data_IF_388747195665
#
_entry.id   IF_388747195665
#
_cell.length_a   1.000
_cell.length_b   1.000
_cell.length_c   1.000
_cell.angle_alpha   90.00
_cell.angle_beta   90.00
_cell.angle_gamma   90.00
#
_symmetry.space_group_name_H-M   'P 1'
#
loop_
_entity.id
_entity.type
_entity.pdbx_description
1 polymer ?
#
# COMPACT_ATOMS: atom_id res chain seq x y z
N UNK A 1 8.11 18.26 -35.15
CA UNK A 1 8.95 18.09 -33.61
C UNK A 1 8.21 17.33 -32.90
N UNK A 2 8.83 16.43 -32.62
CA UNK A 2 8.98 15.37 -31.49
C UNK A 2 9.23 15.63 -30.36
N UNK A 3 8.19 16.00 -29.36
CA UNK A 3 8.78 16.70 -27.60
C UNK A 3 9.40 15.08 -27.42
N UNK A 4 10.50 15.68 -27.19
CA UNK A 4 11.17 14.46 -25.73
C UNK A 4 10.32 14.20 -25.03
N UNK A 5 9.67 12.89 -24.71
CA UNK A 5 9.35 12.93 -23.26
C UNK A 5 9.84 12.30 -22.70
N UNK A 6 10.45 13.63 -21.52
CA UNK A 6 11.28 13.97 -20.33
C UNK A 6 10.64 12.70 -19.29
N UNK A 7 11.20 11.02 -19.33
CA UNK A 7 10.97 10.47 -18.19
C UNK A 7 11.62 10.88 -17.27
N UNK A 8 11.08 11.94 -16.15
CA UNK A 8 11.70 12.32 -15.04
C UNK A 8 11.83 11.06 -14.19
N UNK A 9 13.23 10.98 -13.82
CA UNK A 9 13.96 9.30 -13.47
C UNK A 9 13.79 10.13 -12.34
N UNK A 10 13.04 9.44 -11.27
CA UNK A 10 13.69 9.52 -9.68
C UNK A 10 15.26 9.45 -9.37
N UNK A 11 15.60 10.50 -9.09
CA UNK A 11 16.91 10.82 -8.51
C UNK A 11 17.64 9.33 -7.91
N UNK A 12 18.46 9.01 -8.08
CA UNK A 12 19.09 7.43 -7.55
C UNK A 12 18.93 7.74 -5.41
N UNK A 13 19.23 9.22 -4.87
CA UNK A 13 18.96 9.60 -3.31
C UNK A 13 17.55 8.76 -3.56
N UNK A 14 16.60 9.35 -3.93
CA UNK A 14 15.27 9.22 -3.95
C UNK A 14 15.20 7.83 -3.22
N UNK A 15 15.73 6.89 -4.61
CA UNK A 15 15.67 5.61 -4.75
C UNK A 15 16.33 4.68 -3.41
N UNK A 16 17.45 5.09 -3.05
CA UNK A 16 17.80 4.51 -2.24
C UNK A 16 16.92 4.96 -0.84
N UNK A 17 16.57 6.52 -0.56
CA UNK A 17 15.59 6.29 0.47
C UNK A 17 14.58 5.41 0.45
N UNK A 18 13.67 5.54 -0.49
CA UNK A 18 12.92 4.10 -0.54
C UNK A 18 12.84 3.15 -0.50
N UNK A 19 14.00 2.37 -1.09
CA UNK A 19 14.87 0.81 -0.43
C UNK A 19 15.16 1.40 1.66
N UNK A 20 15.26 1.96 1.51
CA UNK A 20 15.38 2.59 3.31
C UNK A 20 14.46 2.08 4.32
N UNK A 21 13.48 2.85 3.71
CA UNK A 21 11.15 2.96 4.27
C UNK A 21 11.45 1.77 3.68
N UNK A 22 11.42 1.34 2.76
CA UNK A 22 11.08 -0.52 2.84
C UNK A 22 11.68 -1.24 3.39
N UNK A 23 12.95 -1.79 3.71
CA UNK A 23 13.63 -1.97 4.88
C UNK A 23 13.06 -2.39 6.36
N UNK A 24 12.93 -0.65 6.79
CA UNK A 24 12.45 -0.23 8.14
C UNK A 24 10.72 -1.14 8.29
N UNK A 25 10.15 -0.41 7.09
CA UNK A 25 8.35 -0.86 7.49
C UNK A 25 8.68 -2.61 7.16
N UNK A 26 9.41 -3.26 6.63
CA UNK A 26 9.30 -4.47 6.51
C UNK A 26 9.66 -5.02 7.95
N UNK A 27 10.74 -4.43 8.72
CA UNK A 27 11.26 -5.32 9.63
C UNK A 27 9.86 -4.54 10.65
N UNK A 28 9.28 -3.40 10.83
CA UNK A 28 8.23 -2.86 11.69
C UNK A 28 7.16 -3.98 11.74
N UNK A 29 6.63 -4.25 9.98
CA UNK A 29 5.18 -5.17 10.10
C UNK A 29 5.48 -6.75 10.49
N UNK A 30 6.96 -6.87 10.40
CA UNK A 30 6.81 -8.22 10.84
C UNK A 30 6.95 -8.46 12.96
N UNK A 31 7.49 -7.32 13.15
CA UNK A 31 7.57 -7.32 14.74
C UNK A 31 6.02 -7.08 15.13
N UNK A 32 5.43 -6.78 14.20
CA UNK A 32 3.87 -6.22 14.76
C UNK A 32 2.64 -8.01 14.37
N UNK A 33 3.81 -8.80 13.98
CA UNK A 33 3.17 -10.20 13.30
C UNK A 33 2.28 -9.93 11.92
N UNK A 34 2.54 -8.86 11.58
CA UNK A 34 1.63 -8.57 10.03
C UNK A 34 1.89 -10.13 9.30
N UNK A 35 2.24 -10.67 8.21
CA UNK A 35 2.19 -11.64 7.28
C UNK A 35 2.66 -11.03 5.51
N UNK A 36 3.90 -10.80 5.23
CA UNK A 36 4.48 -9.85 4.53
C UNK A 36 4.69 -10.87 3.41
N UNK A 37 4.48 -10.71 1.95
CA UNK A 37 4.89 -11.21 0.28
C UNK A 37 5.51 -10.29 0.10
N UNK A 38 6.92 -10.89 -0.70
CA UNK A 38 7.36 -10.29 -1.44
C UNK A 38 7.20 -10.32 -3.08
N UNK A 39 5.62 -10.99 -3.57
CA UNK A 39 4.80 -11.17 -4.60
C UNK A 39 3.99 -10.79 -4.60
N UNK A 40 3.72 -9.82 -5.65
CA UNK A 40 2.22 -9.81 -6.29
C UNK A 40 1.63 -11.12 -6.50
N UNK A 41 0.74 -12.40 -5.72
CA UNK A 41 0.56 -13.37 -5.55
C UNK A 41 -0.29 -13.65 -5.00
N UNK A 42 -1.16 -13.56 -5.74
CA UNK A 42 -3.03 -14.09 -5.36
C UNK A 42 -3.32 -15.47 -4.18
N UNK A 43 -2.59 -16.20 -3.51
CA UNK A 43 -2.83 -17.35 -2.44
C UNK A 43 -3.62 -17.27 -1.58
N UNK A 44 -2.98 -15.67 -0.60
CA UNK A 44 -3.58 -15.86 0.51
C UNK A 44 -3.75 -13.98 0.72
N UNK A 45 -4.33 -14.19 1.97
CA UNK A 45 -4.59 -12.19 2.28
C UNK A 45 -3.36 -12.03 3.02
N UNK A 46 -2.32 -10.97 2.09
CA UNK A 46 -1.19 -10.95 2.43
C UNK A 46 -0.55 -9.06 2.22
N UNK A 47 -0.13 -8.89 3.20
CA UNK A 47 0.79 -7.60 3.02
C UNK A 47 1.77 -7.31 2.06
N UNK A 48 1.72 -6.22 1.03
CA UNK A 48 3.05 -6.27 0.46
C UNK A 48 3.29 -5.10 0.16
N UNK A 49 4.20 -4.46 -0.17
CA UNK A 49 5.07 -3.30 0.05
C UNK A 49 5.35 -3.39 -1.30
N UNK A 50 4.81 -1.70 -2.30
CA UNK A 50 5.12 -1.81 -3.22
C UNK A 50 6.24 -0.20 -3.27
N UNK A 51 7.20 -0.30 -4.21
CA UNK A 51 7.70 1.00 -4.40
C UNK A 51 7.38 1.70 -5.88
N UNK A 52 6.41 2.76 -5.40
CA UNK A 52 6.20 3.54 -7.05
C UNK A 52 6.86 4.59 -7.04
N UNK A 53 7.58 4.51 -8.68
CA UNK A 53 8.90 5.12 -8.82
C UNK A 53 8.39 6.79 -10.14
N UNK A 54 6.74 6.01 -10.89
CA UNK A 54 6.67 6.55 -11.90
C UNK A 54 5.14 7.47 -12.22
N UNK A 55 5.12 8.31 -11.52
CA UNK A 55 4.37 9.22 -10.99
C UNK A 55 3.78 10.08 -12.29
N UNK A 56 4.77 10.51 -13.20
CA UNK A 56 4.69 11.02 -14.20
C UNK A 56 3.84 10.37 -15.35
N UNK A 57 4.04 8.85 -15.37
CA UNK A 57 3.26 8.59 -16.79
C UNK A 57 2.20 7.83 -16.15
N UNK A 58 2.01 7.28 -14.77
CA UNK A 58 0.74 6.79 -14.55
C UNK A 58 -0.25 7.57 -13.93
N UNK A 59 -0.05 8.90 -13.05
CA UNK A 59 -1.22 9.63 -12.75
C UNK A 59 -1.11 9.49 -11.22
N UNK A 60 -0.14 8.84 -10.73
CA UNK A 60 0.02 8.14 -9.51
C UNK A 60 1.06 9.30 -8.17
N UNK A 61 1.56 9.54 -7.28
CA UNK A 61 2.25 9.78 -6.76
C UNK A 61 3.46 8.59 -6.72
N UNK A 62 4.49 9.25 -6.16
CA UNK A 62 5.55 8.48 -6.25
C UNK A 62 6.09 8.13 -4.56
N UNK A 63 6.35 7.19 -4.59
CA UNK A 63 6.34 6.75 -2.86
C UNK A 63 6.37 5.40 -2.05
N UNK A 64 6.74 4.72 -1.26
CA UNK A 64 6.28 3.47 -0.51
C UNK A 64 4.82 3.36 -0.45
N UNK A 65 3.90 2.22 -0.68
CA UNK A 65 3.08 2.33 -0.39
C UNK A 65 2.97 0.58 -0.19
N UNK A 66 2.22 0.51 1.42
CA UNK A 66 2.07 -0.54 1.94
C UNK A 66 0.74 -1.05 1.59
N UNK A 67 0.44 -2.09 0.78
CA UNK A 67 -1.24 -2.34 0.55
C UNK A 67 -1.67 -4.34 1.12
N UNK A 68 -2.80 -4.30 1.36
CA UNK A 68 -3.27 -5.62 1.51
C UNK A 68 -3.62 -6.45 0.37
N UNK A 69 -3.51 -7.71 0.00
CA UNK A 69 -4.36 -8.10 -1.07
C UNK A 69 -5.29 -9.18 -0.71
N UNK A 70 -6.65 -8.65 -0.48
CA UNK A 70 -8.03 -9.40 -0.40
C UNK A 70 -7.15 -10.98 -0.81
N UNK A 71 -8.28 -11.86 -0.14
CA UNK A 71 -8.08 -13.24 -0.46
C UNK A 71 -8.49 -13.58 -2.05
N UNK A 72 -7.43 -14.24 -2.74
CA UNK A 72 -8.43 -14.80 -3.71
C UNK A 72 -10.08 -15.41 -3.81
N UNK A 73 -9.84 -15.70 -2.79
CA UNK A 73 -11.79 -16.23 -2.08
C UNK A 73 -13.16 -15.14 -2.55
N UNK A 74 -12.10 -13.95 -1.65
CA UNK A 74 -12.79 -12.75 -1.26
C UNK A 74 -13.31 -11.85 -3.11
N UNK A 75 -12.37 -11.94 -3.48
CA UNK A 75 -11.79 -11.39 -4.69
C UNK A 75 -12.93 -12.38 -6.03
N UNK A 76 -13.09 -13.40 -5.71
CA UNK A 76 -13.83 -14.38 -6.90
C UNK A 76 -14.93 -14.02 -6.30
N UNK A 77 -15.58 -13.76 -5.54
CA UNK A 77 -16.71 -13.41 -5.10
C UNK A 77 -17.69 -12.18 -5.21
N UNK A 78 -16.39 -11.08 -5.21
CA UNK A 78 -16.61 -9.91 -5.49
C UNK A 78 -16.62 -10.00 -7.42
N UNK A 79 -16.01 -10.25 -8.19
CA UNK A 79 -16.03 -11.03 -9.29
C UNK A 79 -17.16 -11.25 -9.85
N UNK A 80 -17.77 -12.54 -9.46
CA UNK A 80 -19.01 -13.21 -9.67
C UNK A 80 -20.22 -12.28 -9.28
N UNK A 81 -20.09 -11.24 -8.81
CA UNK A 81 -21.23 -10.39 -8.35
C UNK A 81 -21.54 -9.41 -9.37
N UNK A 82 -19.96 -8.83 -9.52
CA UNK A 82 -20.16 -8.14 -11.14
C UNK A 82 -20.12 -8.62 -12.75
N UNK A 83 -19.71 -9.61 -12.51
CA UNK A 83 -20.41 -10.72 -13.66
C UNK A 83 -21.65 -10.59 -13.76
N UNK A 84 -22.54 -10.61 -12.42
CA UNK A 84 -24.03 -11.07 -12.81
C UNK A 84 -24.58 -9.76 -12.70
N UNK A 85 -24.24 -8.61 -12.46
CA UNK A 85 -24.79 -7.50 -12.04
C UNK A 85 -25.16 -7.43 -10.69
N UNK A 86 -24.89 -8.70 -9.64
CA UNK A 86 -26.17 -8.51 -8.64
C UNK A 86 -25.13 -7.48 -7.53
N UNK A 87 -25.19 -5.84 -7.34
CA UNK A 87 -24.76 -5.55 -6.88
C UNK A 87 -25.45 -5.03 -4.93
N UNK A 88 -26.07 -5.95 -5.06
CA UNK A 88 -27.11 -6.02 -3.65
C UNK A 88 -26.54 -6.68 -2.92
N UNK A 89 -25.42 -8.16 -3.40
CA UNK A 89 -25.17 -9.03 -2.94
C UNK A 89 -24.66 -8.27 -1.27
N UNK A 90 -25.03 -9.30 -0.24
CA UNK A 90 -24.00 -8.74 1.12
C UNK A 90 -22.79 -8.83 0.94
N UNK A 91 -22.02 -9.40 -0.04
CA UNK A 91 -20.54 -9.69 -0.10
C UNK A 91 -19.46 -8.17 -0.43
N UNK A 92 -20.38 -7.59 -0.86
CA UNK A 92 -20.04 -6.02 -1.61
C UNK A 92 -19.79 -5.32 -0.52
N UNK A 93 -20.62 -4.90 0.38
CA UNK A 93 -20.41 -4.24 1.65
C UNK A 93 -19.35 -4.83 2.25
N UNK A 94 -19.31 -6.12 2.53
CA UNK A 94 -18.46 -6.92 3.59
C UNK A 94 -16.89 -6.92 3.15
N UNK A 95 -16.87 -6.61 1.69
CA UNK A 95 -15.59 -6.94 1.13
C UNK A 95 -14.93 -5.52 1.34
N UNK A 96 -16.01 -4.03 1.00
CA UNK A 96 -15.51 -2.88 1.43
C UNK A 96 -14.87 -2.56 3.24
N UNK A 97 -16.05 -3.16 3.98
CA UNK A 97 -15.84 -3.21 5.14
C UNK A 97 -14.40 -3.57 5.84
N UNK A 98 -14.13 -4.91 5.09
CA UNK A 98 -12.69 -5.51 5.05
C UNK A 98 -11.75 -4.52 5.03
N UNK A 99 -11.83 -4.15 3.48
CA UNK A 99 -10.53 -3.50 2.96
C UNK A 99 -10.42 -1.86 3.75
N UNK A 100 -11.35 -1.26 4.47
CA UNK A 100 -11.15 -0.20 5.05
C UNK A 100 -10.73 -0.69 6.43
N UNK A 101 -11.12 -1.81 7.29
CA UNK A 101 -10.59 -1.94 8.73
C UNK A 101 -8.84 -2.68 8.68
N UNK A 102 -8.31 -3.18 7.31
CA UNK A 102 -7.29 -3.71 7.13
C UNK A 102 -6.35 -2.38 7.21
N UNK A 103 -6.79 -1.29 5.74
CA UNK A 103 -6.27 -0.58 5.38
C UNK A 103 -6.10 0.71 6.88
N UNK A 104 -6.99 0.77 7.88
CA UNK A 104 -7.08 1.47 8.83
C UNK A 104 -5.87 0.88 9.91
N UNK A 105 -5.90 -0.24 9.78
CA UNK A 105 -5.07 -1.22 11.02
C UNK A 105 -3.63 -0.86 10.31
N UNK A 106 -3.40 -1.02 9.49
CA UNK A 106 -1.83 -1.08 8.63
C UNK A 106 -1.38 0.58 8.93
N UNK A 107 -2.36 1.51 8.80
CA UNK A 107 -2.15 3.04 9.42
C UNK A 107 -1.49 3.18 10.65
N UNK A 108 -2.32 2.27 11.33
CA UNK A 108 -2.01 2.52 13.04
C UNK A 108 -1.15 1.95 13.35
N UNK A 109 -0.84 0.88 12.89
CA UNK A 109 0.37 0.29 13.14
C UNK A 109 1.53 0.76 13.16
N UNK A 110 1.39 1.08 11.65
CA UNK A 110 2.97 2.38 11.40
C UNK A 110 3.00 3.38 11.59
N UNK A 111 1.86 4.19 12.25
CA UNK A 111 1.76 5.02 13.19
C UNK A 111 2.15 5.01 14.55
N UNK A 112 2.00 3.94 15.12
CA UNK A 112 2.29 3.33 16.46
C UNK A 112 3.85 3.62 16.33
N UNK A 113 4.22 2.48 15.49
CA UNK A 113 5.70 2.37 15.30
C UNK A 113 6.58 3.75 15.00
N UNK A 114 6.01 5.14 14.72
CA UNK A 114 6.41 6.50 14.22
C UNK A 114 6.81 6.63 12.83
N UNK A 115 5.77 6.03 12.06
CA UNK A 115 5.70 6.34 10.57
C UNK A 115 4.84 7.39 10.52
N UNK A 116 5.09 8.67 9.25
CA UNK A 116 3.89 9.43 8.79
C UNK A 116 3.81 8.37 7.69
N UNK A 117 1.87 8.01 7.87
CA UNK A 117 1.54 7.33 7.16
C UNK A 117 0.01 8.01 6.41
N UNK A 118 -0.76 7.70 5.16
CA UNK A 118 -1.85 8.40 4.79
C UNK A 118 -2.43 6.90 4.09
N UNK A 119 -3.99 7.44 4.26
CA UNK A 119 -5.25 6.61 3.33
C UNK A 119 -5.17 7.51 2.01
N UNK A 120 -5.34 8.98 2.11
CA UNK A 120 -5.61 9.93 1.17
C UNK A 120 -5.06 10.12 0.44
N UNK A 121 -3.40 10.56 0.42
CA UNK A 121 -2.93 10.75 -0.58
C UNK A 121 -1.77 9.19 -1.28
N UNK A 122 -2.62 8.16 -1.97
CA UNK A 122 -2.49 6.84 -2.50
C UNK A 122 -2.50 6.37 -3.66
N UNK A 123 -2.99 7.86 -4.75
CA UNK A 123 -2.99 7.71 -6.07
C UNK A 123 -3.74 6.18 -6.86
N UNK A 124 -2.99 6.02 -7.54
CA UNK A 124 -3.35 4.43 -8.46
C UNK A 124 -3.41 2.84 -6.99
N UNK A 125 -2.60 3.06 -6.01
CA UNK A 125 -3.10 2.54 -4.85
C UNK A 125 -3.79 2.83 -3.91
N UNK A 126 -4.82 2.71 -4.59
CA UNK A 126 -6.23 3.29 -3.87
C UNK A 126 -6.71 2.51 -2.59
N UNK A 127 -6.45 1.40 -2.31
CA UNK A 127 -6.55 0.22 -1.56
C UNK A 127 -5.25 0.43 -0.34
N UNK A 128 -4.20 0.74 -0.90
CA UNK A 128 -3.06 1.31 -0.02
C UNK A 128 -2.93 2.52 1.22
N UNK A 129 -1.66 2.23 1.70
CA UNK A 129 -1.29 2.68 2.92
C UNK A 129 -0.28 3.66 2.43
N UNK A 130 -0.17 4.97 2.12
CA UNK A 130 1.36 5.68 1.61
C UNK A 130 2.03 5.81 3.20
N UNK A 131 3.43 5.48 2.82
CA UNK A 131 4.64 5.59 3.97
C UNK A 131 5.24 6.96 3.45
N UNK A 132 5.75 7.76 4.03
CA UNK A 132 6.45 9.33 4.16
C UNK A 132 7.74 9.47 4.88
N UNK A 133 7.88 8.45 5.56
CA UNK A 133 9.21 8.59 6.56
C UNK A 133 9.00 8.15 7.81
N UNK A 134 9.97 8.51 8.94
CA UNK A 134 9.35 8.55 10.15
C UNK A 134 8.99 9.84 10.85
N UNK A 135 8.23 10.29 11.88
CA UNK A 135 7.80 11.22 11.72
C UNK A 135 9.20 11.78 13.15
N UNK A 136 9.44 13.39 12.90
CA UNK A 136 10.25 13.85 13.79
C UNK A 136 10.92 13.01 14.93
N UNK A 137 11.86 13.26 15.41
CA UNK A 137 13.10 12.23 16.44
C UNK A 137 12.40 11.36 17.83
N UNK A 138 12.40 10.10 17.30
CA UNK A 138 11.99 9.14 18.64
C UNK A 138 11.71 9.60 19.53
N UNK A 139 11.15 9.71 20.10
CA UNK A 139 10.55 10.11 22.11
C UNK A 139 11.67 9.13 22.51
N UNK A 140 12.53 9.75 23.46
CA UNK A 140 13.44 8.94 24.20
C UNK A 140 12.91 7.50 24.96
N UNK A 141 14.02 6.72 25.09
CA UNK A 141 13.68 5.29 25.71
C UNK A 141 15.16 5.83 26.58
N UNK A 142 14.61 7.13 27.42
CA UNK A 142 15.55 7.70 28.55
C UNK A 142 14.51 7.11 29.83
#
# INVERSE_FOLDING_TARGET
MRGEFVIEHVSQETKLQYERIVGEVRETLRLAGIPLTDRKGNSGAHVYIDTFLNAGSEGGSEGVYVEWLSSAELMAKVDDCAERSDFENPVLPFADAVLDAVRTMLRDVLEGAGWRASLDDVGVHEEGVRVFGRSGPAPGLD
#
